data_IF_904802899616
#
_entry.id   IF_904802899616
#
_cell.length_a   1.000
_cell.length_b   1.000
_cell.length_c   1.000
_cell.angle_alpha   90.00
_cell.angle_beta   90.00
_cell.angle_gamma   90.00
#
_symmetry.space_group_name_H-M   'P 1'
#
loop_
_entity.id
_entity.type
_entity.pdbx_description
1 polymer ?
#
# COMPACT_ATOMS: atom_id res chain seq x y z
N UNK A 1 -9.06 15.62 4.73
CA UNK A 1 -9.88 15.77 3.29
C UNK A 1 -8.54 14.17 3.01
N UNK A 2 -9.48 12.95 2.49
CA UNK A 2 -8.46 11.86 2.17
C UNK A 2 -8.28 12.12 0.21
N UNK A 3 -7.18 13.21 0.40
CA UNK A 3 -6.54 13.21 -1.06
C UNK A 3 -5.50 11.82 -1.02
N UNK A 4 -5.44 11.79 -2.20
CA UNK A 4 -4.59 10.61 -2.71
C UNK A 4 -2.77 11.34 -2.36
N UNK A 5 -2.55 11.70 -1.00
CA UNK A 5 -0.87 12.21 -1.09
C UNK A 5 -0.24 11.07 0.12
N UNK A 6 0.84 11.04 -0.44
CA UNK A 6 1.57 10.05 0.66
C UNK A 6 2.22 11.33 1.04
N UNK A 7 2.61 10.63 2.82
CA UNK A 7 3.36 10.63 3.38
C UNK A 7 4.68 11.04 3.34
N UNK A 8 5.93 11.74 3.70
CA UNK A 8 7.19 11.94 2.77
C UNK A 8 7.12 11.87 1.87
N UNK A 9 6.55 12.03 0.97
CA UNK A 9 6.54 12.43 -0.52
C UNK A 9 6.17 13.77 -1.09
N UNK A 10 6.21 14.82 -1.57
CA UNK A 10 6.06 16.20 -2.12
C UNK A 10 6.04 16.03 -3.67
N UNK A 11 4.89 16.26 -3.76
CA UNK A 11 4.56 16.50 -4.94
C UNK A 11 4.23 17.81 -5.59
N UNK A 12 4.32 19.15 -4.92
CA UNK A 12 4.42 20.37 -5.47
C UNK A 12 5.50 21.30 -4.51
N UNK A 13 6.32 21.49 -4.71
CA UNK A 13 7.64 22.32 -3.84
C UNK A 13 7.25 23.58 -2.28
N UNK A 14 5.60 23.76 -2.70
CA UNK A 14 5.22 24.61 -1.58
C UNK A 14 4.97 23.58 0.07
N UNK A 15 4.54 22.44 -0.14
CA UNK A 15 4.06 21.62 0.49
C UNK A 15 5.64 20.91 1.62
N UNK A 16 5.88 22.09 2.50
CA UNK A 16 6.97 21.75 3.40
C UNK A 16 6.50 20.87 4.11
N UNK A 17 5.43 20.69 4.93
CA UNK A 17 4.64 19.68 5.80
C UNK A 17 4.80 18.30 5.51
N UNK A 18 5.13 17.51 4.76
CA UNK A 18 4.81 16.30 3.89
C UNK A 18 6.44 15.57 4.25
N UNK A 19 7.44 16.09 4.25
CA UNK A 19 8.95 15.36 4.01
C UNK A 19 9.15 14.91 5.53
N UNK A 20 8.90 14.73 6.72
CA UNK A 20 8.69 14.36 8.07
C UNK A 20 7.84 13.36 8.10
N UNK A 21 6.31 13.59 7.74
CA UNK A 21 5.21 12.90 7.55
C UNK A 21 5.27 11.46 7.69
N UNK A 22 4.74 10.40 8.18
CA UNK A 22 4.94 9.15 8.42
C UNK A 22 3.09 8.26 8.56
N UNK A 23 2.03 9.62 8.48
CA UNK A 23 1.09 9.01 8.72
C UNK A 23 0.38 8.07 7.36
N UNK A 24 -0.39 6.88 7.48
CA UNK A 24 -0.68 5.99 6.69
C UNK A 24 0.44 4.92 6.48
N UNK A 25 1.30 4.63 7.28
CA UNK A 25 2.51 3.86 7.08
C UNK A 25 2.70 3.53 8.29
N UNK A 26 3.12 2.09 8.57
CA UNK A 26 2.93 0.95 9.43
C UNK A 26 3.47 -0.07 9.16
N UNK A 27 4.01 -0.46 9.85
CA UNK A 27 5.24 -2.26 10.21
C UNK A 27 3.99 -2.98 11.44
N UNK A 28 3.33 -4.37 10.98
CA UNK A 28 2.86 -4.91 11.70
C UNK A 28 3.93 -6.09 11.57
N UNK A 29 4.11 -7.02 12.78
CA UNK A 29 4.42 -8.72 13.01
C UNK A 29 3.24 -9.54 12.78
N UNK A 30 3.67 -10.67 12.20
CA UNK A 30 2.69 -11.39 11.91
C UNK A 30 2.70 -12.80 12.90
N UNK A 31 1.23 -12.61 13.74
CA UNK A 31 1.64 -13.57 14.92
C UNK A 31 1.71 -14.84 14.75
N UNK A 32 1.77 -16.29 15.59
CA UNK A 32 1.62 -17.57 15.36
C UNK A 32 0.52 -18.13 13.87
N UNK A 33 -0.13 -17.58 13.73
CA UNK A 33 -0.79 -17.72 12.56
C UNK A 33 -0.84 -17.34 11.43
N UNK A 34 0.29 -16.53 11.83
CA UNK A 34 0.48 -16.17 10.02
C UNK A 34 0.01 -14.68 9.70
N UNK A 35 -0.56 -14.28 10.73
CA UNK A 35 -1.94 -12.77 10.57
C UNK A 35 -1.46 -11.96 11.38
N UNK A 36 -1.30 -10.80 9.98
CA UNK A 36 -1.03 -9.51 10.20
C UNK A 36 -2.27 -8.31 9.98
N UNK A 37 -1.91 -7.64 11.41
CA UNK A 37 -3.31 -6.95 11.98
C UNK A 37 -2.97 -5.57 11.33
N UNK A 38 -3.86 -4.52 11.32
CA UNK A 38 -3.88 -3.06 11.47
C UNK A 38 -5.14 -2.06 11.02
N UNK A 39 -5.16 -1.10 11.46
CA UNK A 39 -6.24 -0.11 11.41
C UNK A 39 -5.71 1.16 10.74
N UNK A 40 -6.44 1.71 9.42
CA UNK A 40 -6.55 2.64 9.02
C UNK A 40 -7.53 3.22 8.39
N UNK A 41 -7.18 4.23 7.66
CA UNK A 41 -8.62 4.85 6.68
C UNK A 41 -8.38 4.23 5.85
N UNK A 42 -9.50 4.12 4.75
CA UNK A 42 -9.86 3.71 3.48
C UNK A 42 -9.02 4.35 2.60
N UNK A 43 -8.34 4.33 1.67
CA UNK A 43 -7.60 4.57 0.57
C UNK A 43 -8.39 5.72 -0.17
N UNK A 44 -7.39 7.09 0.21
CA UNK A 44 -8.18 8.01 -0.81
C UNK A 44 -7.25 7.90 -2.28
N UNK A 45 -8.33 8.85 -3.48
CA UNK A 45 -7.58 8.69 -4.81
C UNK A 45 -6.74 9.75 -5.09
N UNK A 46 -5.92 9.49 -6.61
CA UNK A 46 -4.88 10.44 -7.09
C UNK A 46 -5.01 9.75 -8.37
N UNK A 47 -4.96 10.91 -9.45
CA UNK A 47 -4.91 10.56 -10.87
C UNK A 47 -3.94 9.54 -11.65
N UNK A 48 -4.29 9.14 -12.09
CA UNK A 48 -3.59 7.60 -13.06
C UNK A 48 -3.61 6.40 -12.18
N UNK A 49 -4.27 6.51 -11.35
CA UNK A 49 -3.90 4.85 -10.75
C UNK A 49 -5.36 4.61 -9.59
N UNK A 50 -5.75 3.47 -9.47
CA UNK A 50 -6.95 3.22 -9.15
C UNK A 50 -6.44 2.85 -7.38
N UNK A 51 -7.90 2.89 -6.59
CA UNK A 51 -7.42 3.08 -5.11
C UNK A 51 -6.79 1.94 -4.81
N UNK A 52 -5.80 2.15 -3.96
CA UNK A 52 -5.08 0.50 -3.60
C UNK A 52 -4.02 0.83 -2.29
N UNK A 53 -3.75 -0.13 -1.77
CA UNK A 53 -2.78 -0.24 -0.66
C UNK A 53 -1.12 -0.57 -0.76
N UNK A 54 -0.29 -0.17 -0.38
CA UNK A 54 0.90 -0.99 -0.83
C UNK A 54 1.16 -1.86 0.33
N UNK A 55 2.11 -3.54 0.12
CA UNK A 55 2.24 -3.85 1.24
C UNK A 55 3.94 -4.57 0.76
N UNK A 56 4.34 -4.91 1.76
CA UNK A 56 5.97 -5.24 1.28
C UNK A 56 6.32 -6.40 2.61
N UNK A 57 6.17 -7.28 2.41
CA UNK A 57 6.59 -8.15 3.04
C UNK A 57 8.41 -8.65 3.64
N UNK A 58 8.69 -8.45 4.99
CA UNK A 58 10.31 -8.81 4.98
C UNK A 58 9.87 -9.86 5.83
N UNK A 59 11.30 -10.78 5.69
CA UNK A 59 12.00 -12.55 6.37
C UNK A 59 12.65 -11.68 7.17
N UNK A 60 13.21 -12.30 8.39
CA UNK A 60 14.35 -12.96 8.67
C UNK A 60 15.36 -11.81 9.26
N UNK A 61 14.65 -10.58 9.76
CA UNK A 61 15.35 -9.67 10.45
C UNK A 61 15.05 -9.47 11.86
N UNK A 62 15.04 -8.73 12.26
CA UNK A 62 14.68 -8.09 13.86
C UNK A 62 14.59 -6.93 13.73
N UNK A 63 13.58 -6.64 14.91
CA UNK A 63 13.00 -5.58 15.70
C UNK A 63 14.18 -5.50 16.48
N UNK A 64 14.28 -4.28 16.44
CA UNK A 64 15.19 -3.15 17.35
C UNK A 64 14.72 -2.64 18.17
N UNK A 65 15.14 -2.16 19.34
CA UNK A 65 14.40 -1.82 20.77
C UNK A 65 14.31 -0.40 20.17
N UNK A 66 14.46 0.59 19.52
CA UNK A 66 13.89 1.98 18.91
C UNK A 66 12.37 1.52 18.15
N UNK A 67 11.91 0.29 18.31
CA UNK A 67 10.79 -0.10 17.70
C UNK A 67 11.14 -0.32 15.97
N UNK A 68 12.32 -0.19 14.87
CA UNK A 68 12.52 -0.32 13.56
C UNK A 68 13.00 -1.58 13.50
N UNK A 69 12.72 -2.00 12.26
CA UNK A 69 12.88 -3.61 11.54
C UNK A 69 14.31 -3.45 10.75
N UNK A 70 15.17 -4.08 11.36
CA UNK A 70 16.77 -4.24 10.47
C UNK A 70 17.07 -5.89 10.13
N UNK A 71 17.85 -6.06 9.46
CA UNK A 71 18.36 -7.16 8.59
C UNK A 71 17.15 -7.68 7.70
N UNK A 72 17.33 -9.17 7.55
CA UNK A 72 16.12 -9.55 6.83
C UNK A 72 16.56 -10.01 4.80
N UNK A 73 15.64 -10.34 4.75
CA UNK A 73 15.06 -9.56 3.02
C UNK A 73 13.50 -9.62 2.60
N UNK A 74 13.48 -8.66 1.67
CA UNK A 74 12.13 -8.20 0.78
C UNK A 74 11.80 -9.79 0.62
N UNK A 75 10.66 -10.41 1.04
CA UNK A 75 10.04 -11.76 0.64
C UNK A 75 8.93 -10.93 -0.83
N UNK A 76 8.27 -9.88 -0.65
CA UNK A 76 7.15 -9.81 -1.88
C UNK A 76 7.19 -8.60 -1.44
N UNK A 77 6.90 -7.14 -2.98
CA UNK A 77 6.86 -6.22 -2.79
C UNK A 77 5.57 -6.61 -3.75
N UNK A 78 3.87 -5.31 -3.31
CA UNK A 78 2.60 -5.66 -3.51
C UNK A 78 2.07 -4.55 -3.59
N UNK A 79 0.64 -4.72 -4.12
CA UNK A 79 -0.44 -3.82 -3.57
C UNK A 79 -1.27 -4.46 -3.79
N UNK A 80 -2.73 -4.54 -2.75
CA UNK A 80 -3.84 -4.56 -2.62
C UNK A 80 -5.13 -3.62 -3.02
N UNK A 81 -5.65 -3.97 -4.03
CA UNK A 81 -7.22 -3.30 -4.53
C UNK A 81 -8.12 -3.41 -3.88
N UNK A 82 -9.16 -2.85 -4.08
CA UNK A 82 -10.35 -2.88 -3.49
C UNK A 82 -11.43 -3.63 -4.22
N UNK A 83 -12.91 -3.78 -3.97
CA UNK A 83 -13.85 -3.88 -5.15
C UNK A 83 -14.51 -2.62 -5.77
N UNK A 84 -14.08 -2.71 -6.94
CA UNK A 84 -15.05 -1.29 -7.39
C UNK A 84 -16.07 -1.38 -6.96
N UNK A 85 -17.20 -1.84 -6.06
CA UNK A 85 -17.90 -1.35 -6.03
C UNK A 85 -17.78 -0.55 -4.61
N UNK A 86 -16.79 -0.96 -3.71
CA UNK A 86 -16.83 -0.38 -2.47
C UNK A 86 -16.45 0.84 -2.60
N UNK A 87 -15.13 0.85 -3.56
CA UNK A 87 -14.78 2.74 -3.95
C UNK A 87 -15.59 3.35 -4.28
N UNK A 88 -16.34 2.86 -5.38
CA UNK A 88 -17.91 3.94 -5.70
C UNK A 88 -18.77 4.59 -4.30
N UNK A 89 -18.52 3.17 -3.10
CA UNK A 89 -19.43 3.95 -1.96
C UNK A 89 -18.87 4.78 -1.17
N UNK A 90 -17.71 4.72 -1.22
CA UNK A 90 -16.20 5.49 -0.22
C UNK A 90 -16.50 7.02 -1.00
N UNK A 91 -16.17 6.50 -1.98
CA UNK A 91 -16.38 8.06 -2.98
C UNK A 91 -17.40 9.15 -2.76
N UNK A 92 -18.45 8.71 -2.47
CA UNK A 92 -19.54 9.52 -1.85
C UNK A 92 -19.62 10.01 -0.51
N UNK A 93 -18.54 9.24 -0.18
CA UNK A 93 -18.72 10.26 1.70
C UNK A 93 -17.99 11.13 1.10
N UNK A 94 -18.60 12.05 2.13
CA UNK A 94 -18.50 13.55 2.12
C UNK A 94 -16.70 14.05 2.52
N UNK A 95 -16.52 13.49 3.02
CA UNK A 95 -14.79 13.51 3.36
C UNK A 95 -13.65 12.91 2.65
N UNK A 96 -14.19 12.20 1.43
CA UNK A 96 -14.33 11.70 0.57
C UNK A 96 -14.26 12.70 -1.27
N UNK A 97 -15.46 12.95 -1.20
CA UNK A 97 -16.53 13.54 -2.14
C UNK A 97 -15.67 15.15 -2.49
N UNK A 98 -15.23 15.73 -1.33
CA UNK A 98 -14.21 17.39 -1.36
C UNK A 98 -13.20 16.54 -2.42
N UNK A 99 -12.59 15.45 -2.81
CA UNK A 99 -11.60 15.20 -3.47
C UNK A 99 -12.16 15.64 -4.95
N UNK A 100 -11.45 16.53 -5.76
CA UNK A 100 -11.99 16.08 -7.10
C UNK A 100 -11.49 15.94 -8.35
N UNK A 101 -10.12 15.18 -7.88
CA UNK A 101 -9.26 14.60 -8.71
C UNK A 101 -9.84 13.80 -10.48
N UNK A 102 -9.48 13.21 -11.09
CA UNK A 102 -9.77 12.23 -11.79
C UNK A 102 -9.73 10.75 -11.30
N UNK A 103 -10.84 10.18 -11.07
CA UNK A 103 -11.35 8.62 -10.30
C UNK A 103 -10.92 7.45 -11.45
N UNK A 104 -9.52 6.73 -11.47
CA UNK A 104 -9.30 5.72 -12.46
C UNK A 104 -9.73 4.44 -12.04
N UNK A 105 -10.27 3.91 -12.51
CA UNK A 105 -11.28 2.33 -12.18
C UNK A 105 -10.10 1.15 -12.03
N UNK A 106 -10.61 0.27 -11.50
CA UNK A 106 -9.40 -1.30 -11.70
C UNK A 106 -9.38 -1.47 -12.29
N UNK A 107 -10.64 -1.37 -13.73
CA UNK A 107 -9.92 -2.29 -15.19
C UNK A 107 -9.15 -0.83 -16.06
N UNK A 108 -9.10 0.24 -15.30
CA UNK A 108 -8.35 1.00 -16.51
C UNK A 108 -6.80 1.63 -15.38
N UNK A 109 -6.63 0.75 -14.75
CA UNK A 109 -5.20 0.59 -13.57
C UNK A 109 -4.10 -0.47 -14.18
N UNK A 110 -3.12 0.34 -15.32
CA UNK A 110 -2.18 -0.82 -15.95
C UNK A 110 -1.45 -1.71 -15.02
N UNK A 111 -1.32 -1.46 -12.79
CA UNK A 111 -0.53 -2.22 -12.13
C UNK A 111 -1.67 -2.82 -11.79
N UNK A 112 -3.25 -2.76 -11.52
CA UNK A 112 -4.00 -4.38 -11.52
C UNK A 112 -4.18 -5.20 -12.45
N UNK A 113 -3.90 -4.71 -13.79
CA UNK A 113 -3.86 -5.53 -14.68
C UNK A 113 -2.41 -6.59 -14.69
N UNK A 114 -1.00 -6.25 -14.44
CA UNK A 114 -0.11 -6.64 -13.64
C UNK A 114 0.14 -7.26 -12.96
N UNK A 115 -0.80 -6.97 -11.79
CA UNK A 115 -0.98 -7.71 -10.42
C UNK A 115 -1.78 -8.96 -10.57
N UNK A 116 -2.51 -9.24 -11.11
CA UNK A 116 -4.20 -10.08 -11.63
C UNK A 116 -2.82 -11.03 -12.32
N UNK A 117 -2.52 -10.85 -13.31
CA UNK A 117 -1.45 -12.01 -14.14
C UNK A 117 -0.39 -12.45 -13.40
N UNK A 118 0.34 -11.83 -12.35
CA UNK A 118 0.97 -12.65 -11.44
C UNK A 118 0.50 -13.88 -10.61
N UNK A 119 -0.54 -14.57 -10.62
CA UNK A 119 -0.91 -15.82 -10.02
C UNK A 119 -1.87 -15.79 -8.94
N UNK A 120 -2.20 -14.58 -8.37
CA UNK A 120 -3.00 -14.34 -7.39
C UNK A 120 -4.08 -13.15 -7.64
N UNK A 121 -4.81 -13.00 -6.78
CA UNK A 121 -6.14 -12.09 -6.74
C UNK A 121 -5.84 -10.78 -6.23
N UNK A 122 -5.70 -9.81 -6.58
CA UNK A 122 -5.07 -8.50 -5.57
C UNK A 122 -6.01 -8.14 -4.85
N UNK A 123 -7.48 -8.51 -5.27
CA UNK A 123 -8.69 -7.82 -4.53
C UNK A 123 -9.07 -8.27 -2.98
N UNK A 124 -9.21 -7.42 -2.44
CA UNK A 124 -9.19 -7.83 -0.81
C UNK A 124 -10.80 -7.99 -0.05
N UNK A 125 -11.13 -9.08 0.07
CA UNK A 125 -12.64 -9.31 0.38
C UNK A 125 -13.13 -8.49 1.29
N UNK A 126 -14.25 -8.01 1.79
CA UNK A 126 -14.52 -6.62 2.58
C UNK A 126 -15.59 -7.31 3.36
N UNK A 127 -15.82 -7.01 4.47
CA UNK A 127 -17.15 -6.87 5.25
C UNK A 127 -17.96 -5.60 6.21
N UNK A 128 -19.17 -4.91 5.55
CA UNK A 128 -19.53 -3.94 6.60
C UNK A 128 -19.32 -4.01 7.97
N UNK A 129 -18.74 -2.94 8.85
CA UNK A 129 -18.99 -3.40 10.49
C UNK A 129 -20.76 -2.54 11.08
N UNK A 130 -21.23 -2.07 9.91
CA UNK A 130 -22.90 -1.27 9.92
C UNK A 130 -23.38 -1.43 8.81
N UNK A 131 -24.19 -0.26 8.60
CA UNK A 131 -24.97 -0.54 7.71
C UNK A 131 -24.76 0.19 6.48
N UNK A 132 -23.69 0.98 6.33
CA UNK A 132 -22.54 1.71 5.58
C UNK A 132 -21.72 1.97 5.66
N UNK A 133 -20.86 2.53 4.76
CA UNK A 133 -19.25 2.42 5.07
C UNK A 133 -18.75 3.49 5.83
N UNK A 134 -19.55 4.31 6.14
CA UNK A 134 -18.64 5.18 7.46
C UNK A 134 -18.88 4.71 8.70
N UNK A 135 -19.66 3.57 8.89
CA UNK A 135 -19.66 2.38 10.07
C UNK A 135 -18.38 2.18 10.44
N UNK A 136 -17.61 1.65 9.16
CA UNK A 136 -16.11 1.03 8.91
C UNK A 136 -16.45 -0.12 8.29
N UNK A 137 -14.88 -0.57 7.74
CA UNK A 137 -15.18 -1.47 6.24
C UNK A 137 -13.99 -2.43 6.89
N UNK A 138 -14.27 -4.01 7.71
CA UNK A 138 -13.17 -5.45 7.85
C UNK A 138 -12.53 -5.68 6.41
N UNK A 139 -11.54 -5.43 5.59
CA UNK A 139 -11.15 -6.05 4.85
C UNK A 139 -10.00 -6.87 5.21
N UNK A 140 -9.78 -8.18 4.41
CA UNK A 140 -9.23 -9.08 4.53
C UNK A 140 -8.55 -9.78 3.24
N UNK A 141 -7.16 -10.31 2.86
CA UNK A 141 -6.59 -11.20 2.51
C UNK A 141 -5.72 -12.05 2.55
N UNK A 142 -5.81 -13.54 2.02
CA UNK A 142 -4.64 -14.43 1.81
C UNK A 142 -3.68 -14.85 0.72
N UNK A 143 -2.52 -14.15 1.26
CA UNK A 143 -1.22 -13.94 0.29
C UNK A 143 -0.15 -15.80 0.80
N UNK A 144 0.46 -16.23 -0.46
CA UNK A 144 1.14 -17.14 -0.45
C UNK A 144 2.59 -16.43 -0.36
N UNK A 145 3.70 -16.17 0.27
CA UNK A 145 4.74 -15.32 -0.26
C UNK A 145 5.99 -16.38 -0.13
N UNK A 146 6.76 -16.31 -1.12
CA UNK A 146 8.14 -17.11 -1.06
C UNK A 146 9.00 -16.56 -0.19
N UNK A 147 9.21 -16.92 0.93
CA UNK A 147 10.27 -16.92 2.06
C UNK A 147 11.45 -16.81 2.02
N UNK A 148 11.90 -17.40 0.52
CA UNK A 148 13.41 -17.41 0.25
C UNK A 148 13.55 -15.99 -0.84
N UNK A 149 13.13 -15.76 -1.35
CA UNK A 149 13.16 -14.57 -2.31
C UNK A 149 13.30 -13.30 -1.18
N UNK A 150 14.44 -12.35 -2.37
CA UNK A 150 15.11 -11.23 -1.94
C UNK A 150 15.24 -10.60 -3.22
N UNK A 151 14.08 -9.58 -2.84
CA UNK A 151 13.54 -8.23 -3.90
C UNK A 151 14.03 -6.96 -3.40
N UNK A 152 14.63 -6.33 -4.90
CA UNK A 152 15.40 -4.97 -4.54
C UNK A 152 13.82 -4.44 -4.51
N UNK A 153 13.84 -3.03 -3.60
CA UNK A 153 12.86 -1.89 -3.51
C UNK A 153 13.38 -0.49 -4.29
N UNK A 154 12.82 -0.08 -5.21
CA UNK A 154 12.69 1.18 -5.21
C UNK A 154 11.78 2.22 -4.35
N UNK A 155 12.39 2.88 -3.17
CA UNK A 155 11.64 3.77 -2.36
C UNK A 155 11.90 5.29 -2.83
N UNK A 156 10.57 5.75 -2.57
CA UNK A 156 10.16 7.27 -3.64
C UNK A 156 11.04 8.06 -2.02
N UNK A 157 10.83 7.84 -1.04
CA UNK A 157 11.43 8.70 -0.15
C UNK A 157 12.34 7.72 0.90
N UNK A 158 13.72 7.82 1.72
CA UNK A 158 13.47 7.31 2.83
C UNK A 158 13.47 8.21 4.10
N UNK A 159 12.92 8.28 5.39
CA UNK A 159 12.98 8.89 6.63
C UNK A 159 14.55 8.55 7.17
N UNK A 160 15.10 9.50 7.46
CA UNK A 160 16.91 9.59 8.15
C UNK A 160 16.66 10.19 9.28
N UNK A 161 17.87 10.01 10.14
CA UNK A 161 18.20 10.65 11.65
C UNK A 161 17.71 11.92 10.99
N UNK A 162 18.01 12.65 9.60
CA UNK A 162 18.08 14.35 9.51
C UNK A 162 16.60 14.54 9.00
N UNK A 163 16.01 13.91 8.70
CA UNK A 163 14.48 14.16 8.54
C UNK A 163 14.38 13.17 6.92
N UNK A 164 13.26 13.56 6.01
CA UNK A 164 12.68 12.79 5.09
C UNK A 164 13.87 13.43 3.84
N UNK A 165 13.77 12.37 2.99
CA UNK A 165 14.60 12.53 1.80
C UNK A 165 14.42 11.74 0.30
N UNK A 166 14.27 12.16 -0.36
CA UNK A 166 13.74 11.79 -1.51
C UNK A 166 14.41 11.45 -2.55
N UNK A 167 14.38 9.93 -2.82
CA UNK A 167 15.22 9.38 -3.90
C UNK A 167 15.11 9.82 -4.99
N UNK A 168 16.46 9.71 -5.49
CA UNK A 168 16.90 10.13 -6.87
C UNK A 168 16.16 9.58 -8.00
N UNK A 169 15.42 10.33 -8.24
CA UNK A 169 14.53 10.10 -9.88
C UNK A 169 12.78 9.97 -9.61
N UNK A 170 12.43 10.26 -7.94
CA UNK A 170 11.09 10.39 -7.49
C UNK A 170 10.74 11.70 -7.59
N UNK A 171 11.29 12.51 -8.50
CA UNK A 171 9.98 13.78 -8.83
C UNK A 171 10.54 14.23 -9.83
N UNK A 172 9.18 13.54 -10.76
CA UNK A 172 9.25 14.08 -12.25
C UNK A 172 7.60 14.76 -12.20
N UNK A 173 7.81 15.85 -13.09
CA UNK A 173 6.80 16.62 -13.31
C UNK A 173 5.11 15.92 -13.44
N UNK A 174 4.23 16.15 -12.74
CA UNK A 174 2.77 16.66 -13.40
C UNK A 174 2.39 15.75 -13.99
N UNK A 175 2.96 14.10 -14.21
CA UNK A 175 2.51 12.97 -14.76
C UNK A 175 3.22 12.21 -13.96
N UNK A 176 2.62 11.45 -13.54
CA UNK A 176 2.79 10.17 -12.54
C UNK A 176 3.99 9.28 -13.03
N UNK A 177 5.50 10.13 -12.04
CA UNK A 177 6.91 9.16 -12.27
C UNK A 177 6.40 8.03 -10.82
N UNK A 178 6.22 6.89 -10.92
CA UNK A 178 5.65 5.89 -10.11
C UNK A 178 6.93 5.45 -9.27
N UNK A 179 6.76 5.74 -8.24
CA UNK A 179 7.59 5.13 -7.39
C UNK A 179 6.89 3.68 -6.50
N UNK A 180 6.78 2.76 -7.90
CA UNK A 180 6.81 1.39 -7.97
C UNK A 180 6.94 0.47 -8.73
N UNK A 181 7.71 -0.91 -8.57
CA UNK A 181 7.52 -1.29 -9.77
C UNK A 181 8.60 -0.93 -11.16
N UNK A 182 9.95 -1.67 -11.00
CA UNK A 182 10.54 -2.18 -12.20
C UNK A 182 11.41 -3.35 -12.66
N UNK A 183 10.51 -3.96 -13.48
CA UNK A 183 11.78 -5.72 -13.50
C UNK A 183 11.56 -6.42 -12.43
N UNK A 184 10.99 -7.56 -12.08
CA UNK A 184 11.16 -8.17 -11.46
C UNK A 184 11.65 -9.89 -12.31
N UNK A 185 12.90 -9.86 -12.19
CA UNK A 185 13.58 -11.15 -13.15
C UNK A 185 13.01 -12.46 -12.20
N UNK A 186 11.56 -13.31 -13.37
CA UNK A 186 11.20 -14.33 -12.82
C UNK A 186 12.26 -15.79 -12.18
N UNK A 187 11.57 -16.17 -11.23
CA UNK A 187 12.57 -17.27 -10.78
C UNK A 187 11.52 -17.85 -9.99
N UNK A 188 11.16 -18.87 -10.37
CA UNK A 188 10.12 -19.68 -10.70
C UNK A 188 10.83 -20.82 -9.16
N UNK A 189 9.68 -21.72 -8.26
CA UNK A 189 9.91 -22.93 -7.53
C UNK A 189 9.94 -22.74 -6.09
N UNK A 190 8.81 -22.58 -5.29
CA UNK A 190 8.30 -23.54 -3.91
C UNK A 190 8.71 -23.27 -2.60
N UNK A 191 7.23 -23.64 -2.05
CA UNK A 191 7.40 -23.96 -0.76
C UNK A 191 6.83 -22.56 -0.25
N UNK A 192 5.99 -21.71 -0.23
CA UNK A 192 5.57 -20.72 0.76
C UNK A 192 4.87 -20.71 1.74
N UNK A 193 4.81 -19.97 2.87
CA UNK A 193 4.04 -19.80 3.95
C UNK A 193 2.61 -18.92 3.53
N UNK A 194 1.57 -18.91 3.97
CA UNK A 194 0.99 -18.62 4.11
C UNK A 194 0.80 -17.39 5.38
N UNK A 195 0.68 -16.18 4.32
CA UNK A 195 0.41 -14.74 5.30
C UNK A 195 -1.46 -14.70 5.12
N UNK A 196 -1.59 -14.51 5.97
CA UNK A 196 -3.30 -13.57 6.42
C UNK A 196 -2.89 -12.26 6.56
N UNK A 197 -3.34 -11.10 5.60
CA UNK A 197 -3.45 -9.81 6.08
C UNK A 197 -4.87 -9.46 6.53
N UNK A 198 -5.06 -8.20 7.72
CA UNK A 198 -6.15 -8.24 8.32
C UNK A 198 -5.93 -6.83 8.24
N UNK A 199 -7.27 -5.95 7.64
CA UNK A 199 -7.31 -4.09 7.90
C UNK A 199 -8.69 -4.24 8.52
N UNK A 200 -8.92 -3.17 9.33
CA UNK A 200 -9.60 -2.64 9.73
C UNK A 200 -9.75 -0.97 9.41
N UNK A 201 -10.69 -0.77 8.49
CA UNK A 201 -11.05 0.64 8.02
C UNK A 201 -11.74 1.49 8.15
N UNK A 202 -11.71 2.81 8.64
CA UNK A 202 -12.27 3.51 9.32
C UNK A 202 -12.64 5.00 8.33
N UNK A 203 -13.52 5.57 7.67
CA UNK A 203 -13.79 6.68 7.18
C UNK A 203 -13.78 7.92 7.23
#
# INVERSE_FOLDING_TARGET
MQSGVYSGVVTNSTDTLSFDATFLRGVTPTDEDGVAQMISIFSGHYEGRATHVHFIDNYGGAVLANRTYSGGSVAHVGQFFFDQSIITKVEKVDSYAVNTQGITLNKDDKWFEVTAERDYDPIMSYALLGESVEDGVFVWISLAVDMKAAQEVEEAATLTANGGVVSKGAIGNGAGTDSSASTIRQITSLLGGALAMLVVLVL
#
